data_IF_135823875192
#
_entry.id   IF_135823875192
#
_cell.length_a   1.000
_cell.length_b   1.000
_cell.length_c   1.000
_cell.angle_alpha   90.00
_cell.angle_beta   90.00
_cell.angle_gamma   90.00
#
_symmetry.space_group_name_H-M   'P 1'
#
loop_
_entity.id
_entity.type
_entity.pdbx_description
1 polymer ?
#
# COMPACT_ATOMS: atom_id res chain seq x y z
N UNK A 1 -0.35 -10.06 10.40
CA UNK A 1 -1.04 -9.37 9.50
C UNK A 1 -0.54 -7.59 8.90
N UNK A 2 -0.05 -7.09 9.96
CA UNK A 2 0.37 -6.01 9.71
C UNK A 2 1.85 -5.32 8.99
N UNK A 3 2.88 -7.00 9.11
CA UNK A 3 4.13 -6.91 8.53
C UNK A 3 3.98 -6.71 6.95
N UNK A 4 3.48 -7.48 6.46
CA UNK A 4 3.46 -7.61 4.79
C UNK A 4 3.15 -6.45 4.63
N UNK A 5 2.57 -5.40 4.40
CA UNK A 5 2.29 -4.08 3.84
C UNK A 5 3.41 -3.25 4.11
N UNK A 6 4.04 -3.63 5.23
CA UNK A 6 5.29 -2.60 5.81
C UNK A 6 6.67 -2.61 4.62
N UNK A 7 6.27 -3.70 3.74
CA UNK A 7 7.97 -3.63 2.45
C UNK A 7 8.03 -2.94 1.71
N UNK A 8 6.86 -2.44 0.89
CA UNK A 8 6.80 -1.04 0.08
C UNK A 8 7.17 0.47 0.33
N UNK A 9 6.42 0.78 1.64
CA UNK A 9 6.52 1.92 2.25
C UNK A 9 7.87 2.45 2.73
N UNK A 10 9.25 3.23 2.31
CA UNK A 10 9.97 3.66 3.22
C UNK A 10 9.09 4.36 4.10
N UNK A 11 9.16 3.80 5.22
CA UNK A 11 9.11 4.76 6.35
C UNK A 11 10.39 5.62 6.81
N UNK A 12 10.70 7.04 6.60
CA UNK A 12 11.42 7.69 6.88
C UNK A 12 11.28 7.81 8.34
N UNK A 13 12.07 6.61 9.15
CA UNK A 13 12.16 6.91 10.63
C UNK A 13 13.35 7.77 10.57
N UNK A 14 13.37 9.03 11.50
CA UNK A 14 14.30 9.91 11.63
C UNK A 14 15.07 9.42 12.43
N UNK A 15 16.17 8.43 12.26
CA UNK A 15 17.31 8.18 13.63
C UNK A 15 18.86 8.43 12.58
N UNK A 16 18.53 9.58 12.85
CA UNK A 16 20.29 10.22 12.62
C UNK A 16 20.75 11.17 13.52
N UNK A 17 21.70 10.70 14.45
CA UNK A 17 22.13 11.06 15.91
C UNK A 17 23.11 12.06 15.89
N UNK A 18 23.08 13.05 16.98
CA UNK A 18 23.63 13.94 17.30
C UNK A 18 24.06 15.77 16.23
N UNK A 19 24.37 16.95 17.12
CA UNK A 19 25.02 17.05 18.22
C UNK A 19 24.16 18.05 19.50
N UNK A 20 24.84 17.94 20.62
CA UNK A 20 24.62 19.25 21.35
C UNK A 20 24.78 20.37 21.09
N UNK A 21 24.35 21.35 21.52
CA UNK A 21 24.37 22.88 22.01
C UNK A 21 23.22 24.00 21.42
N UNK A 22 22.97 24.52 22.59
CA UNK A 22 21.90 25.48 22.92
C UNK A 22 21.60 26.80 21.88
N UNK A 23 21.87 26.59 20.97
CA UNK A 23 22.07 27.98 20.22
C UNK A 23 21.21 27.31 18.77
N UNK A 24 21.29 26.36 18.27
CA UNK A 24 20.86 25.44 16.93
C UNK A 24 19.04 25.68 16.77
N UNK A 25 18.55 26.52 17.65
CA UNK A 25 16.96 26.22 17.59
C UNK A 25 16.50 27.43 16.99
N UNK A 26 17.57 28.79 16.63
CA UNK A 26 16.82 30.00 16.27
C UNK A 26 17.42 29.90 14.63
N UNK A 27 17.79 28.83 14.31
CA UNK A 27 18.67 29.05 12.96
C UNK A 27 17.84 27.74 12.09
N UNK A 28 17.14 27.16 12.58
CA UNK A 28 16.37 26.07 11.96
C UNK A 28 14.66 26.45 11.34
N UNK A 29 14.29 27.41 12.39
CA UNK A 29 13.23 28.19 11.99
C UNK A 29 12.93 29.14 10.83
N UNK A 30 14.25 28.93 9.86
CA UNK A 30 13.89 29.98 8.27
C UNK A 30 14.06 28.72 7.39
N UNK A 31 14.47 27.43 7.20
CA UNK A 31 14.06 26.64 6.12
C UNK A 31 12.80 26.31 6.42
N UNK A 32 11.65 27.55 5.41
CA UNK A 32 10.62 27.02 4.78
C UNK A 32 10.88 26.70 3.55
N UNK A 33 11.57 24.94 4.13
CA UNK A 33 11.36 24.15 2.71
C UNK A 33 10.14 23.84 2.26
N UNK A 34 9.31 24.10 2.02
CA UNK A 34 7.71 24.05 1.61
C UNK A 34 8.34 22.83 0.95
N UNK A 35 7.52 21.13 1.23
CA UNK A 35 8.12 20.47 0.65
C UNK A 35 6.74 20.29 -0.43
N UNK A 36 7.15 20.19 -1.52
CA UNK A 36 6.25 20.10 -3.08
C UNK A 36 6.11 18.73 -3.47
N UNK A 37 4.97 18.58 -3.00
CA UNK A 37 4.61 16.97 -3.18
C UNK A 37 3.57 17.35 -4.37
N UNK A 38 3.95 16.28 -5.32
CA UNK A 38 3.43 15.89 -6.99
C UNK A 38 2.11 15.61 -6.92
N UNK A 39 2.05 14.58 -5.59
CA UNK A 39 1.00 13.84 -5.54
C UNK A 39 0.68 13.46 -4.02
N UNK A 40 -0.85 13.99 -3.47
CA UNK A 40 -1.19 13.59 -2.48
C UNK A 40 -1.91 12.61 -2.33
N UNK A 41 -1.81 11.89 -1.26
CA UNK A 41 -2.94 10.40 -0.89
C UNK A 41 -3.54 10.56 0.20
N UNK A 42 -4.42 11.27 0.19
CA UNK A 42 -5.44 10.82 1.14
C UNK A 42 -6.62 9.90 1.61
N UNK A 43 -5.64 9.06 2.93
CA UNK A 43 -6.21 7.85 3.95
C UNK A 43 -5.33 6.48 3.04
N UNK A 44 -5.21 5.57 3.74
CA UNK A 44 -4.21 4.60 4.36
C UNK A 44 -4.79 3.28 3.51
N UNK A 45 -6.02 3.19 3.27
CA UNK A 45 -7.20 1.88 2.64
C UNK A 45 -6.29 1.48 1.45
N UNK A 46 -7.45 0.64 1.21
CA UNK A 46 -6.56 -0.49 -0.46
C UNK A 46 -6.36 0.40 -1.61
N UNK A 47 -7.55 1.44 -2.05
CA UNK A 47 -7.36 2.42 -3.04
C UNK A 47 -6.15 2.86 -2.47
N UNK A 48 -6.17 3.58 -1.80
CA UNK A 48 -5.01 4.90 -1.48
C UNK A 48 -3.87 4.55 -1.65
N UNK A 49 -3.57 2.87 -0.42
CA UNK A 49 -1.93 2.33 -0.89
C UNK A 49 -1.70 1.84 -2.12
N UNK A 50 -2.73 1.12 -3.61
CA UNK A 50 -2.68 1.53 -4.40
C UNK A 50 -2.18 2.59 -5.46
N UNK A 51 -3.15 3.61 -5.28
CA UNK A 51 -2.53 4.82 -6.10
C UNK A 51 -1.15 5.58 -5.33
N UNK A 52 -0.88 5.31 -3.78
CA UNK A 52 0.68 5.90 -3.91
C UNK A 52 1.58 5.12 -3.69
N UNK A 53 1.44 3.54 -4.03
CA UNK A 53 2.27 2.85 -4.92
C UNK A 53 2.68 3.34 -6.43
N UNK A 54 1.65 3.05 -6.82
CA UNK A 54 1.23 3.86 -8.40
C UNK A 54 2.13 5.14 -8.40
N UNK A 55 1.68 6.45 -7.85
CA UNK A 55 2.35 7.80 -8.29
C UNK A 55 4.11 7.34 -7.77
N UNK A 56 4.06 6.84 -6.62
CA UNK A 56 5.93 6.77 -6.27
C UNK A 56 6.60 5.77 -6.95
N UNK A 57 6.30 5.05 -8.04
CA UNK A 57 6.54 4.17 -8.61
C UNK A 57 6.55 4.65 -10.27
N UNK A 58 5.70 5.49 -10.30
CA UNK A 58 5.91 6.63 -11.50
C UNK A 58 6.96 8.11 -11.27
N UNK A 59 7.78 7.68 -10.15
CA UNK A 59 8.97 8.74 -9.88
C UNK A 59 8.53 10.11 -9.17
N UNK A 60 7.18 10.19 -8.55
CA UNK A 60 6.09 11.43 -8.38
C UNK A 60 6.72 11.73 -6.68
N UNK A 61 7.08 12.81 -6.39
CA UNK A 61 7.36 12.72 -4.72
C UNK A 61 5.47 13.26 -4.01
N UNK A 62 5.76 11.40 -3.79
CA UNK A 62 4.07 11.38 -3.36
C UNK A 62 3.81 11.06 -1.81
N UNK A 63 3.08 11.75 -0.84
CA UNK A 63 2.61 11.58 0.26
C UNK A 63 1.11 11.07 0.21
N UNK A 64 1.79 10.54 1.59
CA UNK A 64 0.63 9.73 1.83
C UNK A 64 0.15 10.18 3.17
N UNK A 65 -1.08 10.54 3.23
CA UNK A 65 -1.55 11.06 4.49
C UNK A 65 -2.63 10.11 4.93
N UNK A 66 -2.20 9.63 6.20
CA UNK A 66 -3.27 8.82 6.86
C UNK A 66 -3.59 9.07 8.54
N UNK A 67 -4.31 9.15 8.67
CA UNK A 67 -4.65 9.33 10.31
C UNK A 67 -4.05 8.12 11.16
N UNK A 68 -3.67 6.56 11.03
CA UNK A 68 -2.88 5.92 11.95
C UNK A 68 -2.33 5.26 11.12
N UNK A 69 -0.67 4.75 10.85
CA UNK A 69 0.09 4.10 10.38
C UNK A 69 0.38 2.61 10.30
N UNK A 70 -0.25 2.16 11.52
CA UNK A 70 -0.39 0.61 11.49
C UNK A 70 -2.00 0.00 11.10
N UNK A 71 -2.26 0.64 10.25
CA UNK A 71 -4.54 0.46 10.14
C UNK A 71 -4.11 0.24 8.15
N UNK A 72 -2.71 1.24 7.42
CA UNK A 72 -2.78 0.96 6.33
C UNK A 72 -2.87 -0.09 5.52
N UNK A 73 -3.70 -0.63 4.62
CA UNK A 73 -4.32 -1.66 4.25
C UNK A 73 -5.03 -2.78 4.96
N UNK A 74 -5.99 -2.40 5.96
CA UNK A 74 -6.55 -3.05 6.72
C UNK A 74 -7.89 -3.55 5.94
N UNK A 75 -8.17 -5.04 6.48
CA UNK A 75 -9.13 -5.17 5.49
C UNK A 75 -10.13 -5.10 6.67
N UNK A 76 -11.44 -4.38 6.33
CA UNK A 76 -12.45 -4.15 7.61
C UNK A 76 -13.59 -5.01 7.56
N UNK A 77 -13.80 -6.14 6.32
CA UNK A 77 -15.06 -6.41 5.61
C UNK A 77 -14.47 -8.05 6.11
N UNK A 78 -13.95 -8.82 4.75
CA UNK A 78 -13.70 -10.40 5.17
C UNK A 78 -12.63 -10.17 4.54
N UNK A 79 -11.64 -11.13 5.21
CA UNK A 79 -9.77 -11.37 5.35
C UNK A 79 -9.91 -12.05 4.07
N UNK A 80 -10.81 -11.78 2.76
CA UNK A 80 -10.63 -12.33 1.60
C UNK A 80 -10.39 -11.42 0.38
N UNK A 81 -9.57 -11.45 -0.74
CA UNK A 81 -9.53 -10.93 -2.02
C UNK A 81 -10.05 -11.76 -3.15
N UNK A 82 -10.59 -10.93 -4.25
CA UNK A 82 -11.10 -12.06 -5.79
C UNK A 82 -12.45 -12.39 -4.99
N UNK A 83 -12.64 -13.19 -5.92
CA UNK A 83 -13.93 -14.08 -5.73
C UNK A 83 -14.51 -13.50 -7.54
N UNK A 84 -16.27 -13.45 -7.85
CA UNK A 84 -16.84 -13.26 -8.92
C UNK A 84 -16.79 -11.71 -8.98
N UNK A 85 -15.73 -11.43 -10.74
CA UNK A 85 -15.70 -9.87 -10.77
C UNK A 85 -14.78 -9.61 -9.92
N UNK A 86 -14.61 -9.76 -8.70
CA UNK A 86 -12.92 -8.98 -7.72
C UNK A 86 -11.84 -9.78 -8.34
N UNK A 87 -11.95 -11.03 -8.92
CA UNK A 87 -10.78 -11.93 -9.22
C UNK A 87 -10.01 -11.63 -10.01
N UNK A 88 -10.52 -10.91 -11.08
CA UNK A 88 -10.55 -10.38 -11.95
C UNK A 88 -9.60 -9.05 -12.17
N UNK A 89 -10.30 -8.53 -11.39
CA UNK A 89 -9.90 -6.77 -10.80
C UNK A 89 -8.37 -7.06 -10.12
N UNK A 90 -8.44 -8.35 -9.34
CA UNK A 90 -6.95 -8.12 -8.83
C UNK A 90 -6.37 -8.60 -10.14
N UNK A 91 -6.53 -9.53 -10.78
CA UNK A 91 -5.57 -10.31 -12.00
C UNK A 91 -4.72 -8.64 -12.97
N UNK A 92 -5.97 -7.85 -13.12
CA UNK A 92 -5.82 -6.33 -13.91
C UNK A 92 -4.60 -5.73 -13.17
N UNK A 93 -5.04 -5.32 -11.88
CA UNK A 93 -4.35 -4.56 -11.03
C UNK A 93 -2.89 -4.96 -11.02
N UNK A 94 -2.74 -6.42 -10.88
CA UNK A 94 -1.35 -6.85 -10.93
C UNK A 94 -0.80 -6.81 -11.90
N UNK A 95 -0.91 -6.94 -13.58
CA UNK A 95 -0.75 -6.49 -14.59
C UNK A 95 -0.45 -5.43 -14.87
N UNK A 96 -0.85 -4.87 -13.96
CA UNK A 96 -0.46 -3.27 -14.06
C UNK A 96 0.35 -2.83 -12.71
N UNK A 97 1.47 -3.74 -12.60
CA UNK A 97 2.19 -3.38 -11.24
C UNK A 97 1.73 -2.84 -10.05
N UNK A 98 0.47 -3.16 -10.02
CA UNK A 98 -0.16 -3.05 -8.47
C UNK A 98 0.53 -3.75 -7.28
N UNK A 99 0.18 -3.41 -6.24
CA UNK A 99 0.59 -4.08 -4.94
C UNK A 99 -0.08 -5.30 -4.13
N UNK A 100 -1.38 -5.12 -4.80
CA UNK A 100 -2.59 -5.95 -4.18
C UNK A 100 -2.28 -8.18 -4.97
N UNK A 101 -1.82 -8.09 -5.81
CA UNK A 101 -1.78 -8.94 -6.34
C UNK A 101 -0.41 -9.88 -5.30
N UNK A 102 0.84 -9.49 -5.07
CA UNK A 102 1.41 -10.05 -4.54
C UNK A 102 1.41 -10.09 -2.91
N UNK A 103 0.59 -9.22 -2.46
CA UNK A 103 0.28 -9.07 -0.97
C UNK A 103 -0.80 -9.90 -0.67
N UNK A 104 -1.39 -10.38 -1.26
CA UNK A 104 -2.75 -11.64 -1.22
C UNK A 104 -1.26 -13.14 -1.49
N UNK A 105 -0.46 -13.07 -2.65
CA UNK A 105 0.26 -14.17 -2.66
C UNK A 105 1.27 -14.64 -1.12
N UNK A 106 2.07 -13.25 -0.94
CA UNK A 106 2.56 -13.36 0.79
C UNK A 106 1.49 -13.19 1.82
N UNK A 107 0.37 -13.21 1.86
CA UNK A 107 -0.53 -13.59 3.17
C UNK A 107 -1.81 -14.81 3.01
N UNK A 108 -1.96 -15.18 1.94
CA UNK A 108 -2.62 -15.99 1.79
C UNK A 108 -2.32 -17.35 2.20
N UNK A 109 -3.75 -17.99 2.71
CA UNK A 109 -3.75 -19.18 3.46
C UNK A 109 -4.40 -20.41 2.57
N UNK A 110 -5.42 -19.68 1.39
CA UNK A 110 -6.26 -21.01 0.79
C UNK A 110 -6.46 -20.08 -0.26
N UNK A 111 -6.47 -20.49 -1.63
CA UNK A 111 -6.42 -20.31 -2.91
C UNK A 111 -7.59 -21.02 -3.78
N UNK A 112 -8.63 -20.48 -4.17
CA UNK A 112 -10.08 -21.48 -4.45
C UNK A 112 -9.74 -21.06 -6.23
N UNK A 113 -10.10 -21.91 -6.96
CA UNK A 113 -10.83 -21.14 -8.18
C UNK A 113 -12.35 -21.52 -8.62
N UNK A 114 -12.68 -20.62 -8.88
CA UNK A 114 -14.16 -20.41 -8.92
C UNK A 114 -14.64 -20.91 -10.45
N UNK A 115 -15.60 -21.55 -10.68
CA UNK A 115 -16.93 -21.59 -11.83
C UNK A 115 -15.49 -22.54 -12.30
N UNK A 116 -14.85 -23.65 -12.16
CA UNK A 116 -13.62 -24.40 -12.52
C UNK A 116 -14.25 -25.16 -13.56
N UNK A 117 -15.34 -26.04 -13.96
CA UNK A 117 -16.40 -26.79 -14.51
C UNK A 117 -16.61 -26.06 -15.44
N UNK A 118 -16.92 -24.34 -15.21
CA UNK A 118 -17.73 -23.59 -16.79
C UNK A 118 -16.98 -23.45 -17.98
N UNK A 119 -15.26 -23.68 -17.66
CA UNK A 119 -14.05 -23.52 -18.64
C UNK A 119 -13.30 -22.37 -18.39
N UNK A 120 -12.15 -22.18 -18.84
CA UNK A 120 -11.35 -20.92 -18.50
C UNK A 120 -11.48 -19.28 -18.91
N UNK A 121 -12.47 -19.18 -19.46
CA UNK A 121 -13.36 -17.40 -19.74
C UNK A 121 -13.81 -16.74 -18.24
N UNK A 122 -14.11 -17.91 -17.88
CA UNK A 122 -15.36 -17.86 -16.21
C UNK A 122 -14.68 -17.63 -15.30
N UNK A 123 -12.97 -18.33 -15.11
CA UNK A 123 -12.57 -18.69 -14.19
C UNK A 123 -12.04 -17.42 -13.02
N UNK A 124 -12.01 -17.50 -11.79
CA UNK A 124 -11.48 -16.51 -11.08
C UNK A 124 -11.16 -17.19 -9.12
N UNK A 125 -10.13 -16.52 -9.50
CA UNK A 125 -9.55 -16.60 -7.82
C UNK A 125 -10.09 -16.40 -6.49
N UNK A 126 -10.07 -16.90 -5.63
CA UNK A 126 -10.47 -16.46 -4.78
C UNK A 126 -8.78 -16.46 -3.49
N UNK A 127 -8.46 -15.51 -2.77
CA UNK A 127 -7.88 -15.99 -1.84
C UNK A 127 -8.50 -15.75 -0.63
N UNK A 128 -7.56 -16.32 0.67
CA UNK A 128 -8.49 -16.53 2.21
C UNK A 128 -7.19 -15.99 2.50
N UNK A 129 -6.95 -14.70 3.45
CA UNK A 129 -6.02 -14.25 3.70
C UNK A 129 -5.96 -14.19 5.16
N UNK A 130 -4.54 -14.29 5.63
CA UNK A 130 -4.14 -14.26 7.20
C UNK A 130 -3.84 -13.00 7.81
#
# INVERSE_FOLDING_TARGET
MQTIWRAGVRSASASRQIPKAANAHRAALTTNSRQQFDVIVVGGGHAGTEAAAASARMGCNTLLLTHRFDTIGEMSCNPSFGGIGKGQLVREIDALGGVCGKICDLSGISYIVLNKSKGPAVWVICFVLL
#
